data_IF_476052447153
#
_entry.id   IF_476052447153
#
_cell.length_a   1.000
_cell.length_b   1.000
_cell.length_c   1.000
_cell.angle_alpha   90.00
_cell.angle_beta   90.00
_cell.angle_gamma   90.00
#
_symmetry.space_group_name_H-M   'P 1'
#
loop_
_entity.id
_entity.type
_entity.pdbx_description
1 polymer ?
#
# COMPACT_ATOMS: atom_id res chain seq x y z
N UNK A 1 2.78 14.26 -11.65
CA UNK A 1 3.51 13.76 -13.06
C UNK A 1 4.57 12.88 -12.47
N UNK A 2 6.09 13.73 -12.27
CA UNK A 2 7.20 13.62 -11.82
C UNK A 2 7.30 11.78 -10.79
N UNK A 3 6.27 12.11 -9.61
CA UNK A 3 6.31 11.24 -8.75
C UNK A 3 5.67 9.84 -9.06
N UNK A 4 4.34 10.14 -10.29
CA UNK A 4 3.78 9.15 -10.82
C UNK A 4 4.83 8.37 -11.89
N UNK A 5 5.75 9.01 -13.01
CA UNK A 5 6.48 8.25 -13.39
C UNK A 5 7.70 7.78 -13.24
N UNK A 6 8.25 8.14 -11.96
CA UNK A 6 9.16 7.39 -10.83
C UNK A 6 8.34 6.07 -10.43
N UNK A 7 7.56 6.32 -9.87
CA UNK A 7 6.79 5.03 -9.23
C UNK A 7 6.39 3.68 -10.70
N UNK A 8 6.01 4.21 -12.06
CA UNK A 8 6.02 3.58 -12.94
C UNK A 8 7.50 2.75 -13.19
N UNK A 9 8.37 3.72 -13.17
CA UNK A 9 9.59 2.87 -13.73
C UNK A 9 9.99 1.94 -12.35
N UNK A 10 10.08 2.60 -11.12
CA UNK A 10 10.01 1.79 -9.93
C UNK A 10 9.48 0.27 -10.32
N UNK A 11 8.04 -0.07 -10.31
CA UNK A 11 7.35 -0.68 -10.08
C UNK A 11 7.91 -1.95 -11.40
N UNK A 12 8.70 -2.01 -12.01
CA UNK A 12 8.97 -2.89 -12.80
C UNK A 12 10.34 -3.83 -12.65
N UNK A 13 10.76 -2.93 -11.27
CA UNK A 13 12.23 -3.30 -10.62
C UNK A 13 12.04 -3.91 -9.08
N UNK A 14 11.86 -4.85 -8.86
CA UNK A 14 12.31 -5.52 -7.82
C UNK A 14 13.05 -5.04 -6.67
N UNK A 15 14.36 -4.70 -7.28
CA UNK A 15 15.26 -4.12 -6.71
C UNK A 15 15.65 -2.28 -6.22
N UNK A 16 14.46 -1.80 -6.81
CA UNK A 16 14.04 -0.57 -6.59
C UNK A 16 12.94 -0.27 -6.36
N UNK A 17 12.63 -1.38 -5.11
CA UNK A 17 11.48 -1.57 -4.21
C UNK A 17 11.47 -0.15 -3.00
N UNK A 18 12.50 0.36 -2.47
CA UNK A 18 12.92 1.21 -1.92
C UNK A 18 13.04 2.33 -2.56
N UNK A 19 12.69 3.10 -3.35
CA UNK A 19 12.83 4.32 -4.56
C UNK A 19 11.05 4.35 -5.10
N UNK A 20 10.58 2.86 -5.10
CA UNK A 20 9.11 2.97 -5.06
C UNK A 20 8.35 3.58 -4.28
N UNK A 21 8.80 3.41 -2.80
CA UNK A 21 8.32 3.45 -1.62
C UNK A 21 8.15 4.71 -1.40
N UNK A 22 9.70 5.48 -1.48
CA UNK A 22 10.09 6.88 -1.50
C UNK A 22 8.94 7.66 -2.13
N UNK A 23 9.00 7.24 -3.35
CA UNK A 23 7.96 7.89 -4.15
C UNK A 23 6.45 7.89 -4.25
N UNK A 24 6.02 7.08 -2.98
CA UNK A 24 4.92 6.77 -2.95
C UNK A 24 4.00 7.59 -1.60
N UNK A 25 5.57 7.06 -0.65
CA UNK A 25 5.13 8.34 0.52
C UNK A 25 5.01 9.89 0.09
N UNK A 26 6.11 10.31 -0.70
CA UNK A 26 6.03 11.67 -1.50
C UNK A 26 4.78 11.93 -1.64
N UNK A 27 4.31 10.69 -2.75
CA UNK A 27 2.94 11.28 -3.50
C UNK A 27 1.14 11.33 -2.70
N UNK A 28 1.88 10.65 -1.04
CA UNK A 28 0.35 10.31 0.41
C UNK A 28 0.49 11.69 0.80
N UNK A 29 2.00 12.66 0.70
CA UNK A 29 2.28 13.89 1.07
C UNK A 29 1.20 15.16 0.60
N UNK A 30 0.75 14.86 -0.89
CA UNK A 30 -0.03 15.81 -1.68
C UNK A 30 -1.58 15.65 -1.03
N UNK A 31 -2.16 17.07 -0.81
CA UNK A 31 -3.58 17.35 -0.18
C UNK A 31 -4.44 16.42 -1.20
N UNK A 32 -4.48 16.09 -2.56
CA UNK A 32 -5.13 15.55 -2.74
C UNK A 32 -4.76 14.37 -3.68
N UNK A 33 -4.47 12.84 -3.01
CA UNK A 33 -4.36 11.63 -3.30
C UNK A 33 -5.28 10.67 -3.18
N UNK A 34 -5.08 9.97 -4.25
CA UNK A 34 -5.60 8.92 -4.02
C UNK A 34 -5.84 8.02 -3.35
N UNK A 35 -6.90 7.66 -2.83
CA UNK A 35 -6.94 6.43 -1.51
C UNK A 35 -6.21 5.29 -1.85
N UNK A 36 -6.34 4.83 -3.30
CA UNK A 36 -6.04 3.82 -3.59
C UNK A 36 -4.22 3.68 -3.54
N UNK A 37 -3.38 5.02 -3.07
CA UNK A 37 -1.99 5.04 -2.92
C UNK A 37 -1.47 4.12 -1.80
N UNK A 38 -3.02 4.26 -0.55
CA UNK A 38 -2.22 3.82 0.60
C UNK A 38 -2.59 2.33 0.23
N UNK A 39 -3.54 1.61 -0.33
CA UNK A 39 -3.28 -0.16 -0.61
C UNK A 39 -2.27 -0.63 -1.25
N UNK A 40 -1.52 0.61 -2.57
CA UNK A 40 0.03 0.03 -2.87
C UNK A 40 1.23 0.34 -2.03
N UNK A 41 1.01 0.99 -0.88
CA UNK A 41 2.16 1.25 0.63
C UNK A 41 2.03 0.36 1.31
N UNK A 42 0.81 0.10 1.33
CA UNK A 42 0.40 -1.33 2.29
C UNK A 42 1.50 -2.74 1.94
N UNK A 43 1.02 -2.66 -0.16
CA UNK A 43 1.58 -4.04 -0.84
C UNK A 43 3.01 -4.16 -0.63
N UNK A 44 3.79 -2.98 -0.61
CA UNK A 44 5.00 -2.68 -1.09
C UNK A 44 5.52 -2.54 0.42
N UNK A 45 5.34 -2.29 1.27
CA UNK A 45 5.43 -2.40 2.51
C UNK A 45 5.82 -4.22 3.07
N UNK A 46 4.47 -5.30 2.98
CA UNK A 46 4.46 -6.29 3.19
C UNK A 46 5.58 -7.07 2.37
N UNK A 47 5.91 -6.44 0.62
CA UNK A 47 6.66 -6.89 -0.28
C UNK A 47 8.24 -7.41 0.69
N UNK A 48 8.33 -5.82 1.05
CA UNK A 48 9.89 -5.61 1.88
C UNK A 48 9.80 -6.08 3.12
N UNK A 49 8.92 -6.74 3.80
CA UNK A 49 9.27 -7.38 4.81
C UNK A 49 8.45 -6.91 6.32
N UNK A 50 8.63 -5.28 6.14
CA UNK A 50 7.55 -4.70 6.46
C UNK A 50 5.95 -5.32 6.94
N UNK A 51 5.76 -6.44 7.77
CA UNK A 51 4.64 -6.92 7.85
C UNK A 51 3.32 -6.42 8.40
N UNK A 52 3.74 -6.02 9.65
CA UNK A 52 3.08 -4.90 10.80
C UNK A 52 2.69 -3.75 9.78
N UNK A 53 3.72 -2.94 9.45
CA UNK A 53 3.17 -1.66 9.25
C UNK A 53 2.46 -2.04 7.39
N UNK A 54 2.69 -3.14 7.09
CA UNK A 54 1.47 -3.18 5.55
C UNK A 54 -0.04 -3.66 6.15
N UNK A 55 0.12 -4.15 6.99
CA UNK A 55 -0.81 -4.53 7.42
C UNK A 55 -2.25 -3.71 8.20
N UNK A 56 -1.59 -2.66 8.86
CA UNK A 56 -1.79 -1.15 9.72
C UNK A 56 -2.18 -0.79 8.43
N UNK A 57 -1.16 -0.61 7.40
CA UNK A 57 -1.81 0.19 6.17
C UNK A 57 -3.19 -0.29 5.63
N UNK A 58 -3.33 -1.79 5.26
CA UNK A 58 -4.48 -2.71 4.78
C UNK A 58 -5.37 -2.52 5.87
N UNK A 59 -6.02 -2.40 6.71
CA UNK A 59 -6.59 -1.86 7.46
C UNK A 59 -7.26 -0.41 7.41
N UNK A 60 -6.51 0.41 7.74
CA UNK A 60 -6.88 1.54 7.22
C UNK A 60 -7.46 1.66 6.11
N UNK A 61 -6.62 1.40 4.83
CA UNK A 61 -7.43 1.28 3.78
C UNK A 61 -8.78 0.60 3.28
N UNK A 62 -9.40 -0.48 3.84
CA UNK A 62 -10.13 -1.18 4.58
C UNK A 62 -11.35 -0.27 4.73
N UNK A 63 -10.89 0.66 6.04
CA UNK A 63 -11.86 1.70 6.48
C UNK A 63 -12.25 2.55 5.66
N UNK A 64 -11.37 2.86 4.79
CA UNK A 64 -11.73 3.89 3.45
C UNK A 64 -13.02 3.69 2.63
N UNK A 65 -12.51 2.38 2.39
CA UNK A 65 -13.59 1.86 0.92
C UNK A 65 -14.84 0.72 1.34
N UNK A 66 -14.67 1.04 2.41
CA UNK A 66 -16.08 -0.24 3.43
C UNK A 66 -17.07 0.77 3.41
N UNK A 67 -17.51 2.13 2.81
CA UNK A 67 -18.02 2.67 2.54
C UNK A 67 -19.07 2.16 1.49
N UNK A 68 -18.37 2.05 -0.04
CA UNK A 68 -18.66 2.12 -1.40
C UNK A 68 -18.66 0.71 -1.24
N UNK A 69 -17.38 -0.21 -1.07
CA UNK A 69 -17.39 -1.03 -1.61
C UNK A 69 -16.69 -2.25 -0.25
N UNK A 70 -17.52 -2.74 -0.15
CA UNK A 70 -17.79 -3.46 1.23
C UNK A 70 -16.93 -4.68 0.89
N UNK A 71 -17.16 -5.42 -0.03
CA UNK A 71 -16.52 -6.62 -0.02
C UNK A 71 -15.29 -6.65 -0.94
N UNK A 72 -14.61 -5.62 -1.07
CA UNK A 72 -13.11 -5.05 -1.38
C UNK A 72 -12.38 -4.86 0.32
N UNK A 73 -13.46 -3.92 1.03
CA UNK A 73 -12.73 -4.02 2.16
C UNK A 73 -12.94 -5.42 3.14
N UNK A 74 -13.48 -6.50 2.85
CA UNK A 74 -13.15 -7.73 3.65
C UNK A 74 -11.94 -8.30 2.92
N UNK A 75 -11.90 -8.17 2.18
CA UNK A 75 -10.97 -9.06 1.10
C UNK A 75 -9.82 -8.06 1.68
N UNK A 76 -9.29 -6.77 1.42
CA UNK A 76 -8.22 -6.08 2.21
C UNK A 76 -7.69 -6.41 3.88
N UNK A 77 -8.79 -6.69 4.56
CA UNK A 77 -9.21 -6.89 5.77
C UNK A 77 -8.42 -8.56 6.41
N UNK A 78 -8.55 -9.54 5.15
CA UNK A 78 -7.77 -10.86 5.34
C UNK A 78 -6.68 -10.57 4.80
N UNK A 79 -6.05 -9.36 3.45
CA UNK A 79 -4.75 -9.91 3.56
C UNK A 79 -3.64 -9.15 4.79
N UNK A 80 -4.64 -8.18 5.35
CA UNK A 80 -3.60 -7.25 6.67
C UNK A 80 -3.57 -8.54 7.51
N UNK A 81 -4.71 -9.75 7.78
CA UNK A 81 -4.56 -11.13 8.86
C UNK A 81 -3.53 -11.83 8.02
N UNK A 82 -3.10 -11.82 6.69
CA UNK A 82 -2.48 -12.46 6.26
C UNK A 82 -0.97 -12.31 6.22
N UNK A 83 -0.92 -10.73 6.34
CA UNK A 83 0.96 -10.31 6.56
C UNK A 83 0.82 -10.66 8.23
N UNK A 84 -0.11 -10.32 8.93
CA UNK A 84 0.52 -10.21 10.40
C UNK A 84 0.53 -12.21 10.66
N UNK A 85 0.36 -12.97 10.00
CA UNK A 85 0.71 -14.30 9.76
C UNK A 85 1.42 -14.81 9.47
N UNK A 86 2.67 -13.67 8.65
CA UNK A 86 4.05 -14.00 7.84
C UNK A 86 5.26 -13.92 8.94
N UNK A 87 5.08 -13.05 10.50
CA UNK A 87 5.69 -13.14 11.73
C UNK A 87 5.91 -14.79 12.18
N UNK A 88 4.99 -15.43 12.60
CA UNK A 88 4.49 -16.38 12.79
C UNK A 88 5.42 -17.64 12.14
#
# INVERSE_FOLDING_TARGET
RILNNIRAWAAARPERSDVALWALELSLLLPAHPARLRYERAQLLVQRGDFLGGAAELDAYADVVTTVEPTTAERVRQQARAARAMLN
#
